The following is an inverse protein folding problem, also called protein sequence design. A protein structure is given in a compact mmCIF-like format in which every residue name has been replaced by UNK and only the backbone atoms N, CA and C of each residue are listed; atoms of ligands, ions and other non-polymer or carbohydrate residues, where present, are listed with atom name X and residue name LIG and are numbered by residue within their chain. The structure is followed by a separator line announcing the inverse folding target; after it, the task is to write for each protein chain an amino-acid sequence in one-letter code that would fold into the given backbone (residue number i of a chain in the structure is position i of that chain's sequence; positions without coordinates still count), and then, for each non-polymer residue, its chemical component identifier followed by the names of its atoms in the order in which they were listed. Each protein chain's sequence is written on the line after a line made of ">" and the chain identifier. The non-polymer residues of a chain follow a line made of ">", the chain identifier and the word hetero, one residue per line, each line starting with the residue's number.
data_IF_365221824540
#
_entry.id   IF_365221824540
#
_cell.length_a   1.000
_cell.length_b   1.000
_cell.length_c   1.000
_cell.angle_alpha   90.00
_cell.angle_beta   90.00
_cell.angle_gamma   90.00
#
_symmetry.space_group_name_H-M   'P 1'
#
loop_
_entity.id
_entity.type
_entity.pdbx_description
1 polymer ?
#
# COMPACT_ATOMS: atom_id res chain seq x y z
N UNK A 1 24.52 -13.56 30.58
CA UNK A 1 25.14 -13.69 30.05
C UNK A 1 25.48 -14.70 28.58
N UNK A 2 24.53 -16.04 28.62
CA UNK A 2 24.45 -16.89 27.21
C UNK A 2 23.60 -16.23 26.24
N UNK A 3 22.47 -16.03 27.40
CA UNK A 3 21.04 -15.61 26.24
C UNK A 3 21.26 -14.20 25.60
N UNK A 4 22.62 -13.29 25.78
CA UNK A 4 22.84 -12.37 25.33
C UNK A 4 23.70 -12.43 23.91
N UNK A 5 24.82 -13.65 24.04
CA UNK A 5 25.44 -13.79 23.05
C UNK A 5 24.43 -14.43 21.87
N UNK A 6 23.65 -15.85 22.32
CA UNK A 6 23.01 -16.14 21.75
C UNK A 6 22.15 -15.25 20.55
N UNK A 7 21.18 -14.72 21.44
CA UNK A 7 20.52 -13.67 20.57
C UNK A 7 21.19 -12.68 19.64
N UNK A 8 22.46 -12.71 19.26
CA UNK A 8 23.24 -11.54 18.26
C UNK A 8 23.93 -12.25 17.79
N UNK A 9 23.92 -13.59 17.81
CA UNK A 9 24.22 -14.61 16.73
C UNK A 9 25.66 -15.22 16.90
N UNK A 10 26.38 -15.00 18.24
CA UNK A 10 27.80 -15.48 18.94
C UNK A 10 27.75 -17.07 19.58
N UNK A 11 26.73 -17.35 19.21
CA UNK A 11 26.51 -18.96 20.00
C UNK A 11 26.61 -19.20 21.01
N UNK A 12 27.33 -19.95 21.29
CA UNK A 12 27.61 -20.78 23.26
C UNK A 12 28.90 -21.13 23.36
N UNK A 13 29.89 -20.16 24.19
CA UNK A 13 31.05 -21.09 24.44
C UNK A 13 31.13 -22.58 25.22
N UNK A 14 32.40 -23.07 24.83
CA UNK A 14 32.76 -24.29 25.33
C UNK A 14 32.54 -24.52 26.60
N UNK A 15 32.89 -23.57 27.84
CA UNK A 15 32.46 -23.57 28.85
C UNK A 15 31.14 -23.23 29.55
N UNK A 16 30.17 -22.63 28.67
CA UNK A 16 28.84 -22.27 29.06
C UNK A 16 28.20 -23.72 28.48
N UNK A 17 28.65 -24.52 27.43
CA UNK A 17 28.42 -26.03 27.19
C UNK A 17 28.30 -26.76 28.16
N UNK A 18 29.12 -27.04 28.62
CA UNK A 18 29.46 -27.87 29.88
C UNK A 18 28.89 -27.17 30.95
N UNK A 19 28.85 -26.31 31.48
CA UNK A 19 27.72 -26.01 32.14
C UNK A 19 26.30 -25.72 32.23
N UNK A 20 25.59 -25.53 30.76
CA UNK A 20 24.45 -26.37 30.54
C UNK A 20 24.50 -27.49 30.72
N UNK A 21 25.11 -28.81 30.14
CA UNK A 21 25.02 -29.99 30.19
C UNK A 21 25.44 -30.75 31.90
N UNK A 22 25.62 -29.71 32.72
CA UNK A 22 25.53 -30.48 34.20
C UNK A 22 24.42 -29.94 34.82
N UNK A 23 23.91 -29.16 34.49
CA UNK A 23 22.43 -28.85 34.53
C UNK A 23 21.57 -29.25 33.69
N UNK A 24 21.41 -30.68 33.31
CA UNK A 24 20.74 -31.48 32.30
C UNK A 24 20.23 -30.66 30.61
N UNK A 25 20.51 -29.33 30.74
CA UNK A 25 20.33 -29.11 29.85
C UNK A 25 20.77 -30.17 28.35
N UNK A 26 19.28 -30.36 27.49
CA UNK A 26 19.54 -31.70 26.38
C UNK A 26 20.56 -30.62 25.19
N UNK A 27 21.27 -31.75 24.60
CA UNK A 27 22.08 -30.91 23.68
C UNK A 27 21.57 -30.66 22.53
N UNK A 28 19.94 -31.08 22.12
CA UNK A 28 19.91 -30.15 20.85
C UNK A 28 19.25 -28.56 21.30
N UNK A 29 19.56 -28.56 22.25
CA UNK A 29 18.65 -27.43 23.04
C UNK A 29 19.99 -26.54 22.87
N UNK A 30 20.86 -26.87 23.28
CA UNK A 30 22.12 -26.17 22.95
C UNK A 30 22.45 -26.45 21.60
N UNK A 31 22.47 -27.25 20.30
CA UNK A 31 22.66 -27.10 19.38
C UNK A 31 21.66 -25.90 18.61
N UNK A 32 20.72 -25.63 18.84
CA UNK A 32 19.63 -24.35 19.18
C UNK A 32 20.27 -23.33 19.21
N UNK A 33 20.64 -23.40 20.05
CA UNK A 33 21.40 -21.70 20.42
C UNK A 33 22.73 -21.75 19.74
N UNK A 34 22.90 -22.64 19.29
CA UNK A 34 24.38 -22.26 18.37
C UNK A 34 23.75 -21.85 16.52
N UNK A 35 22.44 -22.31 16.38
CA UNK A 35 22.20 -21.77 14.91
C UNK A 35 21.39 -20.44 15.30
N UNK A 36 20.91 -20.24 15.90
CA UNK A 36 20.95 -19.03 16.30
C UNK A 36 21.15 -17.25 15.78
N UNK A 37 20.71 -16.88 14.78
CA UNK A 37 21.88 -15.64 14.11
C UNK A 37 21.56 -14.20 14.69
N UNK A 38 19.61 -14.06 14.89
CA UNK A 38 18.94 -13.36 15.33
C UNK A 38 18.06 -13.87 16.48
N UNK A 39 17.33 -12.92 17.53
CA UNK A 39 16.46 -13.23 18.29
C UNK A 39 15.92 -12.22 18.89
N UNK A 40 14.83 -12.11 18.50
CA UNK A 40 13.93 -10.84 19.65
C UNK A 40 13.61 -10.89 21.05
N UNK A 41 13.89 -9.73 21.27
CA UNK A 41 13.28 -10.28 23.03
C UNK A 41 12.01 -10.05 23.28
N UNK A 42 11.79 -10.79 24.29
CA UNK A 42 9.55 -11.15 24.10
C UNK A 42 8.88 -9.74 24.48
N UNK A 43 9.91 -8.93 24.65
CA UNK A 43 9.03 -7.18 25.12
C UNK A 43 8.72 -6.95 23.42
N UNK A 44 9.84 -6.85 22.33
CA UNK A 44 9.26 -6.48 20.85
C UNK A 44 8.37 -7.58 20.03
N UNK A 45 8.92 -9.04 20.63
CA UNK A 45 7.23 -9.91 19.91
C UNK A 45 6.36 -9.42 20.03
N UNK A 46 5.93 -9.13 21.75
CA UNK A 46 4.48 -8.88 21.98
C UNK A 46 3.95 -7.16 21.53
N UNK A 47 4.79 -6.56 21.29
CA UNK A 47 4.34 -4.76 21.15
C UNK A 47 3.73 -5.18 19.83
N UNK A 48 4.53 -6.05 18.38
CA UNK A 48 4.35 -6.35 17.08
C UNK A 48 2.99 -7.22 17.06
N UNK A 49 3.01 -8.41 17.92
CA UNK A 49 1.35 -8.69 17.96
C UNK A 49 0.11 -8.20 18.30
N UNK A 50 0.59 -7.58 19.13
CA UNK A 50 -0.85 -6.63 19.57
C UNK A 50 -0.88 -5.88 18.74
N UNK A 51 -0.35 -5.32 17.73
CA UNK A 51 -0.36 -4.40 17.09
C UNK A 51 -1.54 -5.17 15.67
N UNK A 52 -0.71 -5.80 15.16
CA UNK A 52 -1.10 -6.78 14.63
C UNK A 52 -2.49 -7.36 14.66
N UNK A 53 -2.94 -7.72 16.09
CA UNK A 53 -3.98 -8.50 16.54
C UNK A 53 -5.18 -6.99 16.47
N UNK A 54 -5.05 -5.70 16.29
CA UNK A 54 -5.42 -4.82 16.37
C UNK A 54 -5.69 -4.80 14.67
N UNK A 55 -4.85 -4.74 14.20
CA UNK A 55 -4.81 -4.63 12.91
C UNK A 55 -6.36 -5.96 12.37
N UNK A 56 -5.71 -6.80 12.96
CA UNK A 56 -6.41 -8.09 12.21
C UNK A 56 -7.84 -8.15 12.63
N UNK A 57 -8.46 -7.25 14.10
CA UNK A 57 -9.78 -7.08 13.93
C UNK A 57 -10.93 -6.13 13.15
N UNK A 58 -10.00 -5.12 12.84
CA UNK A 58 -10.31 -4.17 11.35
C UNK A 58 -10.23 -5.25 10.47
N UNK A 59 -9.54 -5.90 9.84
CA UNK A 59 -9.66 -6.76 8.73
C UNK A 59 -10.46 -7.74 8.40
N UNK A 60 -10.76 -8.28 9.50
CA UNK A 60 -12.00 -9.33 10.05
C UNK A 60 -13.36 -8.61 9.93
N UNK A 61 -13.62 -7.40 11.14
CA UNK A 61 -14.97 -6.68 10.79
C UNK A 61 -15.24 -5.59 10.50
N UNK A 62 -14.15 -4.99 10.19
CA UNK A 62 -14.66 -3.67 9.38
C UNK A 62 -13.29 -3.36 7.82
N UNK A 63 -13.66 -4.37 7.24
CA UNK A 63 -12.72 -4.87 5.97
C UNK A 63 -12.65 -3.64 5.39
N UNK A 64 -13.76 -2.83 4.94
CA UNK A 64 -13.38 -1.34 3.92
C UNK A 64 -12.46 -0.40 4.69
N UNK A 65 -12.78 -0.57 5.82
CA UNK A 65 -12.12 0.69 6.94
C UNK A 65 -10.51 -0.06 6.98
N UNK A 66 -10.14 -1.65 6.65
CA UNK A 66 -8.61 -2.27 6.82
C UNK A 66 -8.07 -2.03 5.18
N UNK A 67 -9.00 -2.61 4.34
CA UNK A 67 -8.54 -2.08 3.28
C UNK A 67 -8.20 -0.69 2.62
N UNK A 68 -9.12 0.89 3.09
CA UNK A 68 -8.97 1.84 2.65
C UNK A 68 -7.52 2.90 3.56
N UNK A 69 -7.36 2.04 4.60
CA UNK A 69 -6.16 2.49 5.45
C UNK A 69 -5.20 1.57 5.13
N UNK A 70 -4.97 0.41 4.45
CA UNK A 70 -3.64 -0.45 3.95
C UNK A 70 -3.62 0.30 2.68
N UNK A 71 -4.14 0.76 1.61
CA UNK A 71 -4.02 1.27 0.34
C UNK A 71 -3.94 2.86 0.32
N UNK A 72 -4.15 3.66 1.38
CA UNK A 72 -3.41 4.64 1.91
C UNK A 72 -2.10 4.94 2.64
N UNK A 73 -1.51 3.86 2.89
CA UNK A 73 -0.33 3.78 4.10
C UNK A 73 0.49 3.25 4.02
N UNK A 74 0.29 1.82 3.15
CA UNK A 74 1.22 1.00 2.84
C UNK A 74 1.08 0.64 1.36
N UNK A 75 0.38 1.14 0.44
CA UNK A 75 0.87 0.44 -0.51
C UNK A 75 1.58 1.78 -1.48
N UNK A 76 2.86 1.75 -1.46
CA UNK A 76 3.65 2.19 -2.24
C UNK A 76 3.67 2.36 -3.53
N UNK A 77 3.61 0.83 -3.98
CA UNK A 77 3.89 0.35 -5.58
C UNK A 77 2.00 0.02 -5.97
N UNK A 78 1.44 1.38 -5.98
CA UNK A 78 -0.13 0.68 -6.63
C UNK A 78 -0.54 0.74 -8.33
N UNK A 79 -1.08 -0.28 -9.37
CA UNK A 79 -1.36 -0.04 -10.00
C UNK A 79 -2.70 0.30 -10.32
N UNK A 80 -3.39 1.38 -10.30
CA UNK A 80 -4.65 1.55 -10.58
C UNK A 80 -5.73 0.71 -12.20
N UNK A 81 -4.37 0.74 -13.03
CA UNK A 81 -4.90 0.65 -14.19
C UNK A 81 -5.30 -1.60 -14.15
N UNK A 82 -4.42 -1.98 -13.12
CA UNK A 82 -5.05 -3.51 -12.96
C UNK A 82 -5.69 -3.65 -12.39
N UNK A 83 -6.15 -3.25 -11.23
CA UNK A 83 -7.24 -3.21 -10.21
C UNK A 83 -8.91 -2.72 -10.74
N UNK A 84 -8.63 -1.82 -11.19
CA UNK A 84 -9.98 -1.51 -12.09
C UNK A 84 -10.50 -2.24 -12.87
N UNK A 85 -9.67 -2.85 -13.63
CA UNK A 85 -10.06 -4.28 -14.81
C UNK A 85 -10.48 -5.36 -14.00
N UNK A 86 -10.35 -5.95 -12.79
CA UNK A 86 -10.96 -6.40 -11.61
C UNK A 86 -10.46 -7.56 -11.14
N UNK A 87 -10.94 -8.55 -10.60
CA UNK A 87 -10.07 -9.97 -10.01
C UNK A 87 -9.13 -10.72 -11.25
N UNK A 88 -9.70 -10.66 -12.37
CA UNK A 88 -8.88 -11.40 -13.53
C UNK A 88 -7.53 -10.80 -13.83
N UNK A 89 -7.94 -9.81 -14.11
CA UNK A 89 -6.35 -8.79 -14.28
C UNK A 89 -5.73 -8.88 -13.30
N UNK A 90 -6.07 -9.01 -12.03
CA UNK A 90 -5.05 -9.01 -11.06
C UNK A 90 -4.09 -10.74 -10.75
N UNK A 91 -5.39 -11.36 -10.72
CA UNK A 91 -4.86 -12.37 -11.28
C UNK A 91 -3.94 -12.82 -11.69
N UNK A 92 -3.68 -12.24 -13.67
CA UNK A 92 -2.95 -12.45 -14.37
C UNK A 92 -1.63 -11.94 -13.85
N UNK A 93 -1.36 -10.44 -13.64
CA UNK A 93 -0.58 -9.46 -13.34
C UNK A 93 0.54 -10.30 -11.81
N UNK A 94 -0.27 -10.96 -10.90
CA UNK A 94 0.40 -11.66 -9.63
C UNK A 94 1.09 -12.85 -10.71
N UNK A 95 0.78 -13.33 -11.52
CA UNK A 95 0.82 -14.92 -12.59
C UNK A 95 2.31 -14.92 -13.04
N UNK A 96 2.38 -13.35 -13.16
CA UNK A 96 3.52 -12.90 -14.10
C UNK A 96 4.81 -12.59 -13.40
N UNK A 97 4.36 -11.99 -12.17
CA UNK A 97 5.47 -11.09 -11.19
C UNK A 97 6.03 -12.48 -10.67
N UNK A 98 4.97 -13.70 -9.95
CA UNK A 98 5.58 -15.02 -9.94
C UNK A 98 6.46 -15.89 -10.89
N UNK A 99 5.84 -15.76 -11.57
CA UNK A 99 6.69 -16.55 -12.71
C UNK A 99 8.07 -16.39 -13.00
N UNK A 100 8.71 -15.17 -12.69
CA UNK A 100 9.89 -14.12 -12.39
C UNK A 100 10.90 -14.96 -11.02
N UNK A 101 10.13 -15.28 -10.43
CA UNK A 101 10.41 -15.79 -9.15
C UNK A 101 12.06 -14.97 -8.07
N UNK A 102 13.26 -15.03 -8.38
CA UNK A 102 14.47 -14.41 -7.93
C UNK A 102 14.88 -13.31 -8.80
N UNK A 103 14.14 -13.04 -9.96
CA UNK A 103 14.65 -12.59 -11.16
C UNK A 103 13.47 -11.15 -10.76
N UNK A 104 12.19 -11.24 -10.36
CA UNK A 104 11.49 -10.01 -9.69
C UNK A 104 12.33 -9.09 -9.29
N UNK A 105 11.63 -7.69 -9.90
CA UNK A 105 12.44 -6.65 -9.48
C UNK A 105 12.12 -6.03 -7.72
N UNK A 106 12.51 -5.08 -7.11
CA UNK A 106 12.02 -5.12 -6.05
C UNK A 106 10.77 -4.40 -6.20
N UNK A 107 10.35 -3.85 -7.05
CA UNK A 107 9.55 -2.59 -7.27
C UNK A 107 8.06 -3.86 -7.97
N UNK A 108 8.68 -5.09 -8.67
CA UNK A 108 7.64 -5.90 -8.12
C UNK A 108 7.29 -6.88 -7.29
N UNK A 109 8.32 -7.31 -6.39
CA UNK A 109 7.66 -7.72 -5.24
C UNK A 109 6.71 -7.20 -4.55
N UNK A 110 7.14 -5.45 -4.18
CA UNK A 110 6.52 -4.51 -3.77
C UNK A 110 5.09 -4.44 -4.48
N UNK A 111 4.66 -4.13 -5.56
CA UNK A 111 3.17 -4.38 -6.26
C UNK A 111 2.88 -5.99 -6.16
N UNK A 112 3.16 -6.67 -5.95
CA UNK A 112 2.48 -8.08 -6.00
C UNK A 112 2.36 -7.97 -4.55
N UNK A 113 2.80 -7.62 -3.48
CA UNK A 113 1.86 -7.58 -2.20
C UNK A 113 0.92 -6.75 -2.27
N UNK A 114 0.82 -5.58 -2.65
CA UNK A 114 0.02 -5.09 -2.94
C UNK A 114 -1.23 -5.52 -4.21
N UNK A 115 -0.96 -6.60 -5.01
CA UNK A 115 -1.94 -7.24 -5.75
C UNK A 115 -2.72 -8.02 -4.89
N UNK A 116 -2.23 -9.12 -4.04
CA UNK A 116 -2.20 -10.22 -2.84
C UNK A 116 -3.54 -9.44 -2.04
N UNK A 117 -3.54 -8.69 -1.48
CA UNK A 117 -4.35 -7.38 -1.14
C UNK A 117 -5.74 -7.29 -1.83
N UNK A 118 -5.36 -6.30 -2.90
CA UNK A 118 -6.34 -5.82 -3.72
C UNK A 118 -7.07 -7.19 -3.75
N UNK A 119 -6.73 -8.40 -4.65
CA UNK A 119 -7.70 -10.18 -5.12
C UNK A 119 -8.11 -10.12 -3.47
N UNK A 120 -7.40 -9.93 -2.95
CA UNK A 120 -8.35 -10.64 -1.52
C UNK A 120 -9.78 -9.72 -1.48
N UNK A 121 -9.62 -8.34 -1.57
CA UNK A 121 -10.18 -7.51 -1.33
C UNK A 121 -11.63 -7.71 -2.18
N UNK A 122 -11.43 -8.29 -3.48
CA UNK A 122 -12.67 -8.42 -4.67
C UNK A 122 -13.20 -9.72 -3.94
N UNK A 123 -12.39 -10.83 -3.76
CA UNK A 123 -12.51 -12.09 -3.51
C UNK A 123 -13.77 -11.68 -2.19
N UNK A 124 -13.80 -10.99 -1.32
CA UNK A 124 -14.51 -10.63 -0.30
C UNK A 124 -15.83 -9.67 -0.87
N UNK A 125 -15.64 -9.43 -1.97
CA UNK A 125 -16.97 -8.63 -2.33
C UNK A 125 -17.03 -7.08 -2.68
N UNK A 126 -15.76 -6.72 -2.56
CA UNK A 126 -15.19 -4.91 -2.12
C UNK A 126 -15.46 -4.73 -3.92
N UNK A 127 -15.05 -3.66 -4.19
CA UNK A 127 -14.38 -3.20 -5.61
C UNK A 127 -13.98 -2.35 -5.06
N UNK A 128 -13.06 -1.50 -6.46
CA UNK A 128 -12.46 -0.23 -6.74
C UNK A 128 -13.47 0.45 -7.43
N UNK A 129 -13.50 1.68 -7.18
CA UNK A 129 -14.26 2.57 -7.85
C UNK A 129 -13.47 3.46 -8.93
N UNK A 130 -13.57 4.42 -10.19
CA UNK A 130 -13.20 4.79 -10.99
C UNK A 130 -12.35 6.35 -10.00
N UNK A 131 -11.43 6.82 -10.39
CA UNK A 131 -10.88 7.96 -9.61
C UNK A 131 -12.01 9.26 -10.14
N UNK A 132 -12.48 9.78 -9.63
CA UNK A 132 -13.06 11.37 -9.58
C UNK A 132 -12.24 12.64 -9.23
N UNK A 133 -12.76 13.42 -9.99
CA UNK A 133 -12.05 14.87 -9.72
C UNK A 133 -12.43 16.02 -9.15
N UNK A 134 -14.13 15.18 -8.26
CA UNK A 134 -14.59 15.99 -7.18
C UNK A 134 -14.77 15.62 -5.50
N UNK A 135 -14.67 14.44 -6.03
CA UNK A 135 -15.13 13.18 -4.80
C UNK A 135 -13.69 12.63 -4.55
N UNK A 136 -12.71 12.24 -5.32
CA UNK A 136 -11.72 11.75 -4.97
C UNK A 136 -10.92 12.10 -3.56
N UNK A 137 -10.17 12.09 -3.19
CA UNK A 137 -9.28 12.68 -2.01
C UNK A 137 -7.79 13.39 -3.03
N UNK A 138 -7.39 13.51 -2.17
CA UNK A 138 -5.75 13.65 -3.17
C UNK A 138 -4.45 12.88 -2.61
N UNK A 139 -4.56 11.92 -1.46
CA UNK A 139 -4.00 10.87 -1.02
C UNK A 139 -4.75 9.62 -0.16
N UNK A 140 -5.89 9.98 0.17
CA UNK A 140 -6.14 9.26 0.55
C UNK A 140 -7.41 8.30 0.00
N UNK A 141 -7.39 6.98 0.28
CA UNK A 141 -8.66 6.47 -0.06
C UNK A 141 -9.69 6.06 0.45
N UNK A 142 -10.73 7.22 -0.16
CA UNK A 142 -12.19 7.04 0.41
C UNK A 142 -13.07 5.73 0.60
N UNK A 143 -14.34 5.52 1.28
CA UNK A 143 -15.44 4.35 1.13
C UNK A 143 -16.63 5.14 1.35
N UNK A 144 -16.80 4.53 0.07
CA UNK A 144 -18.40 4.86 -0.64
C UNK A 144 -19.18 3.95 -1.03
N UNK A 145 -20.26 4.07 -0.90
CA UNK A 145 -21.17 3.05 -1.29
C UNK A 145 -21.29 2.54 -2.26
N UNK A 146 -20.50 3.17 -3.41
CA UNK A 146 -20.26 1.86 -4.37
C UNK A 146 -19.10 1.07 -4.37
N UNK A 147 -18.13 1.32 -3.99
CA UNK A 147 -16.78 0.62 -3.53
C UNK A 147 -15.78 2.11 -2.80
N UNK A 148 -14.03 1.40 -3.18
CA UNK A 148 -13.45 2.65 -2.54
C UNK A 148 -13.12 2.97 -3.59
N UNK A 149 -12.67 4.22 -3.17
CA UNK A 149 -12.55 5.49 -4.21
C UNK A 149 -10.99 5.83 -4.14
N UNK A 150 -10.30 5.37 -5.18
CA UNK A 150 -9.05 5.63 -5.22
C UNK A 150 -8.53 7.38 -4.80
N UNK A 151 -7.24 8.08 -4.24
CA UNK A 151 -7.09 9.12 -4.63
C UNK A 151 -6.59 9.60 -6.08
N UNK A 152 -6.24 10.91 -6.00
CA UNK A 152 -5.78 11.46 -7.59
C UNK A 152 -4.22 10.69 -7.45
N UNK A 153 -3.52 10.66 -6.43
CA UNK A 153 -2.07 10.63 -6.50
C UNK A 153 -2.00 9.06 -6.51
N UNK A 154 -3.03 8.29 -7.03
CA UNK A 154 -2.63 7.05 -7.41
C UNK A 154 -3.03 6.65 -8.70
N UNK A 155 -2.79 7.70 -9.79
CA UNK A 155 -2.61 7.74 -11.26
C UNK A 155 -0.85 7.80 -11.20
N UNK A 156 -0.57 7.23 -12.33
CA UNK A 156 0.52 7.16 -12.44
C UNK A 156 1.05 8.31 -13.29
N UNK A 157 1.74 9.12 -12.60
CA UNK A 157 2.28 10.24 -13.44
C UNK A 157 1.78 11.39 -12.28
N UNK A 158 0.70 11.20 -11.73
CA UNK A 158 0.23 12.61 -10.91
C UNK A 158 0.82 12.31 -9.36
N UNK A 159 2.29 13.18 -9.22
CA UNK A 159 2.29 13.36 -7.60
C UNK A 159 1.37 13.76 -6.43
N UNK A 160 2.11 13.89 -5.45
CA UNK A 160 1.18 14.08 -4.39
C UNK A 160 0.91 15.63 -4.35
N UNK A 161 1.70 16.33 -5.18
CA UNK A 161 1.78 17.74 -4.83
C UNK A 161 0.72 18.37 -5.70
N UNK A 162 0.52 17.89 -7.02
CA UNK A 162 -0.14 18.04 -7.77
C UNK A 162 -1.77 17.30 -7.39
N UNK A 163 -1.90 16.49 -7.02
CA UNK A 163 -3.03 15.68 -6.42
C UNK A 163 -3.54 17.17 -5.37
N UNK A 164 -2.64 17.64 -4.41
CA UNK A 164 -3.14 18.42 -3.05
C UNK A 164 -3.72 19.44 -4.15
N UNK A 165 -2.56 20.31 -4.66
CA UNK A 165 -3.30 21.45 -5.73
C UNK A 165 -4.47 21.29 -6.27
N UNK A 166 -5.16 20.32 -6.96
CA UNK A 166 -6.22 19.77 -7.34
C UNK A 166 -6.90 19.97 -6.46
N UNK A 167 -7.04 19.21 -5.59
CA UNK A 167 -7.95 18.72 -4.56
C UNK A 167 -8.12 20.34 -3.71
N UNK A 168 -7.27 20.97 -3.09
CA UNK A 168 -7.39 22.75 -3.01
C UNK A 168 -8.45 24.04 -3.77
N UNK A 169 -7.88 23.27 -5.23
CA UNK A 169 -8.45 24.41 -6.15
C UNK A 169 -9.93 24.20 -6.16
N UNK A 170 -10.31 23.20 -6.46
CA UNK A 170 -11.26 22.83 -6.68
C UNK A 170 -12.76 23.03 -5.29
N UNK A 171 -12.21 23.30 -4.30
CA UNK A 171 -12.77 24.45 -2.92
C UNK A 171 -12.91 25.35 -3.40
N UNK A 172 -12.16 26.05 -4.44
CA UNK A 172 -12.02 27.45 -4.58
C UNK A 172 -13.82 27.75 -5.74
N UNK A 173 -14.63 26.34 -6.03
CA UNK A 173 -15.51 26.29 -7.02
C UNK A 173 -15.51 25.27 -7.95
N UNK A 174 -16.06 24.92 -8.73
CA UNK A 174 -16.37 23.96 -9.91
C UNK A 174 -15.35 24.24 -11.31
N UNK A 175 -14.64 23.59 -11.43
CA UNK A 175 -13.48 24.16 -12.39
C UNK A 175 -14.88 24.05 -14.10
N UNK A 176 -14.52 25.46 -14.69
CA UNK A 176 -15.17 25.47 -16.19
C UNK A 176 -14.77 24.85 -17.18
N UNK A 177 -13.45 24.84 -17.59
CA UNK A 177 -12.89 24.33 -18.36
C UNK A 177 -11.23 23.80 -18.11
N UNK A 178 -10.85 22.77 -19.32
CA UNK A 178 -9.82 22.24 -18.89
C UNK A 178 -8.93 23.21 -18.93
N UNK A 179 -8.94 24.43 -19.53
CA UNK A 179 -8.27 25.58 -19.66
C UNK A 179 -8.19 26.58 -17.93
N UNK A 180 -9.23 26.64 -17.91
CA UNK A 180 -9.78 26.88 -16.40
C UNK A 180 -8.98 25.86 -15.45
N UNK A 181 -9.06 24.70 -15.75
CA UNK A 181 -8.76 23.55 -14.12
C UNK A 181 -7.18 23.72 -14.78
N UNK A 182 -6.38 24.11 -15.54
CA UNK A 182 -4.78 23.79 -16.22
C UNK A 182 -4.06 25.46 -15.12
N UNK A 183 -4.94 26.82 -15.74
CA UNK A 183 -4.66 28.01 -14.94
C UNK A 183 -4.51 27.64 -13.90
N UNK A 184 -5.38 27.13 -13.30
CA UNK A 184 -5.74 27.26 -11.59
C UNK A 184 -4.69 26.32 -10.74
N UNK A 185 -4.87 24.96 -11.16
CA UNK A 185 -3.40 24.03 -10.80
C UNK A 185 -2.45 24.09 -10.83
N UNK A 186 -2.14 24.43 -12.05
CA UNK A 186 -0.82 24.78 -12.49
C UNK A 186 -0.25 23.51 -12.73
N UNK A 187 -1.05 22.43 -13.02
CA UNK A 187 -0.60 20.91 -13.50
C UNK A 187 0.41 20.65 -14.51
N UNK A 188 1.11 19.98 -15.28
CA UNK A 188 1.87 19.76 -16.16
C UNK A 188 0.47 19.04 -17.48
N UNK A 189 0.74 19.50 -18.21
CA UNK A 189 0.09 18.65 -19.41
C UNK A 189 0.17 17.08 -19.51
N UNK A 190 0.84 16.43 -19.13
CA UNK A 190 0.75 14.82 -18.74
C UNK A 190 -0.03 14.78 -17.79
N UNK A 191 -0.33 15.67 -16.55
CA UNK A 191 -1.13 15.24 -15.44
C UNK A 191 -2.64 15.19 -16.18
N UNK A 192 -2.87 16.29 -16.78
CA UNK A 192 -4.02 16.36 -17.49
C UNK A 192 -4.41 15.28 -18.35
N UNK A 193 -3.64 14.62 -19.34
CA UNK A 193 -3.89 13.41 -20.12
C UNK A 193 -4.21 12.65 -19.54
N UNK A 194 -3.56 12.22 -18.17
CA UNK A 194 -3.64 11.09 -17.58
C UNK A 194 -5.07 11.21 -16.90
N UNK A 195 -5.15 12.56 -16.37
CA UNK A 195 -6.71 12.53 -15.67
C UNK A 195 -8.20 12.76 -17.13
N UNK A 196 -7.87 13.00 -18.18
CA UNK A 196 -8.74 12.44 -19.01
C UNK A 196 -8.97 11.33 -19.63
N UNK A 197 -7.53 10.36 -19.60
CA UNK A 197 -7.89 9.20 -19.81
C UNK A 197 -8.48 8.53 -18.98
N UNK A 198 -8.33 8.72 -17.59
CA UNK A 198 -9.30 8.18 -16.37
C UNK A 198 -11.05 8.85 -16.29
N UNK A 199 -11.26 9.61 -17.23
CA UNK A 199 -12.40 10.17 -17.23
C UNK A 199 -12.62 12.12 -16.59
N UNK A 200 -11.73 11.79 -15.57
CA UNK A 200 -12.28 12.51 -14.83
C UNK A 200 -12.04 14.05 -15.37
N UNK A 201 -12.11 14.61 -16.56
CA UNK A 201 -11.93 15.66 -17.08
C UNK A 201 -13.03 15.85 -18.61
N UNK A 202 -13.61 14.55 -18.72
CA UNK A 202 -14.35 13.99 -19.95
C UNK A 202 -15.43 15.67 -20.09
N UNK A 203 -16.41 15.77 -18.62
CA UNK A 203 -17.33 16.77 -18.85
C UNK A 203 -17.04 18.26 -19.14
N UNK A 204 -16.13 18.80 -19.13
CA UNK A 204 -15.09 19.54 -19.12
C UNK A 204 -14.74 20.23 -20.45
N UNK A 205 -15.70 21.18 -21.10
CA UNK A 205 -14.88 21.94 -22.35
C UNK A 205 -13.50 22.35 -22.53
N UNK A 206 -13.19 22.19 -23.57
CA UNK A 206 -11.68 22.60 -23.68
C UNK A 206 -11.35 23.94 -22.87
N UNK A 207 -12.22 25.21 -24.15
CA UNK A 207 -11.62 26.28 -23.03
C UNK A 207 -12.77 27.35 -22.89
N UNK A 208 -13.31 28.06 -21.83
CA UNK A 208 -13.92 28.89 -21.64
C UNK A 208 -14.49 29.82 -22.50
N UNK A 209 -15.98 30.23 -23.34
CA UNK A 209 -16.12 31.09 -24.50
C UNK A 209 -16.57 32.45 -23.84
N UNK A 210 -16.44 32.43 -22.60
CA UNK A 210 -17.23 33.29 -21.65
C UNK A 210 -16.05 33.43 -20.46
N UNK A 211 -15.54 35.08 -19.95
CA UNK A 211 -14.99 35.35 -18.92
C UNK A 211 -15.90 36.47 -18.32
N UNK A 212 -16.17 36.15 -16.67
CA UNK A 212 -16.78 37.04 -16.13
C UNK A 212 -15.92 37.67 -15.36
N UNK A 213 -15.35 38.77 -15.09
CA UNK A 213 -14.99 39.71 -14.14
C UNK A 213 -14.91 39.12 -12.68
#
# INVERSE_FOLDING_TARGET
>A
KIMENVRKGKGVTQEEIEEMRKHGVPNWFIESCQKIKYMFPKAHAVAYVIMAFRIAYFKVHYPEAFYATYFTVRADDFNLDIVLKGKDSIKNAIKEIEAKGNNASPKEKSLLTVLEVALEMYLRGFKFINVDLYKSDAVKFLITEEGLLPPLNSLEGVGIQAAKTIAQERENGKFLSVEDFRNRTKVSKTVIEILKQYGCLTDLPESNQLSLF
#
